data_IF_802389650724
#
_entry.id   IF_802389650724
#
_cell.length_a   1.000
_cell.length_b   1.000
_cell.length_c   1.000
_cell.angle_alpha   90.00
_cell.angle_beta   90.00
_cell.angle_gamma   90.00
#
_symmetry.space_group_name_H-M   'P 1'
#
loop_
_entity.id
_entity.type
_entity.pdbx_description
1 polymer ?
#
# COMPACT_ATOMS: atom_id res chain seq x y z
N UNK A 1 -29.31 0.28 56.03
CA UNK A 1 -28.95 0.62 54.62
C UNK A 1 -27.59 -0.28 54.61
N UNK A 2 -27.57 -1.47 53.60
CA UNK A 2 -26.39 -1.81 52.99
C UNK A 2 -26.39 -1.39 51.46
N UNK A 3 -24.97 -1.10 51.00
CA UNK A 3 -24.80 -0.64 50.09
C UNK A 3 -24.35 -1.66 48.86
N UNK A 4 -24.80 -2.86 47.97
CA UNK A 4 -24.87 -3.27 46.90
C UNK A 4 -23.23 -2.64 46.21
N UNK A 5 -22.61 -3.58 46.34
CA UNK A 5 -21.07 -2.89 45.38
C UNK A 5 -21.47 -3.27 44.56
N UNK A 6 -21.53 -2.69 43.53
CA UNK A 6 -21.47 -3.44 41.89
C UNK A 6 -20.49 -3.25 41.16
N UNK A 7 -19.78 -4.75 40.99
CA UNK A 7 -18.07 -5.17 40.79
C UNK A 7 -18.30 -4.68 38.99
N UNK A 8 -17.91 -3.94 38.56
CA UNK A 8 -17.90 -3.06 37.40
C UNK A 8 -16.56 -4.10 36.53
N UNK A 9 -16.35 -5.57 36.12
CA UNK A 9 -15.61 -5.94 35.82
C UNK A 9 -15.47 -5.29 34.32
N UNK A 10 -13.96 -4.15 34.25
CA UNK A 10 -13.84 -3.68 32.81
C UNK A 10 -13.12 -4.67 32.40
N UNK A 11 -13.71 -5.63 31.58
CA UNK A 11 -13.35 -6.17 29.96
C UNK A 11 -12.30 -5.59 29.66
N UNK A 12 -10.59 -6.36 29.86
CA UNK A 12 -9.23 -5.64 29.32
C UNK A 12 -9.67 -6.92 28.35
N UNK A 13 -9.84 -6.17 26.80
CA UNK A 13 -9.57 -6.89 25.48
C UNK A 13 -8.49 -6.51 25.14
N UNK A 14 -7.67 -7.06 25.87
CA UNK A 14 -6.70 -7.37 25.15
C UNK A 14 -6.45 -7.96 23.48
N UNK A 15 -6.09 -6.37 22.70
CA UNK A 15 -6.51 -6.70 21.40
C UNK A 15 -5.23 -7.76 20.86
N UNK A 16 -5.28 -8.70 20.75
CA UNK A 16 -4.04 -9.52 20.75
C UNK A 16 -3.57 -9.11 19.10
N UNK A 17 -2.61 -8.36 18.89
CA UNK A 17 -1.74 -7.99 17.72
C UNK A 17 -1.71 -9.15 16.74
N UNK A 18 -2.78 -9.51 16.26
CA UNK A 18 -2.44 -10.62 14.85
C UNK A 18 -1.36 -10.27 14.22
N UNK A 19 -0.18 -11.14 14.43
CA UNK A 19 1.24 -10.75 13.92
C UNK A 19 0.86 -11.20 12.44
N UNK A 20 1.66 -10.26 11.39
CA UNK A 20 1.84 -10.54 9.96
C UNK A 20 2.22 -11.90 9.74
N UNK A 21 1.21 -12.83 9.02
CA UNK A 21 2.06 -13.86 8.97
C UNK A 21 2.89 -14.04 7.56
N UNK A 22 3.47 -15.05 7.97
CA UNK A 22 4.42 -14.98 6.52
C UNK A 22 4.02 -15.09 5.50
N UNK A 23 2.83 -16.05 5.25
CA UNK A 23 1.56 -16.11 3.60
C UNK A 23 1.29 -14.75 3.35
N UNK A 24 0.85 -13.74 4.61
CA UNK A 24 0.54 -12.66 4.24
C UNK A 24 1.79 -11.47 4.30
N UNK A 25 3.23 -11.79 4.53
CA UNK A 25 4.08 -10.69 4.19
C UNK A 25 4.35 -10.66 2.92
N UNK A 26 4.87 -12.33 1.65
CA UNK A 26 5.11 -12.42 0.79
C UNK A 26 3.81 -11.82 -0.24
N UNK A 27 2.45 -12.07 0.58
CA UNK A 27 1.53 -11.82 -0.78
C UNK A 27 1.33 -9.96 -1.19
N UNK A 28 1.83 -9.59 -0.28
CA UNK A 28 2.17 -8.08 -0.07
C UNK A 28 3.34 -7.54 -0.78
N UNK A 29 4.38 -8.10 -0.75
CA UNK A 29 5.42 -7.90 -1.35
C UNK A 29 5.27 -8.91 -2.67
N UNK A 30 4.62 -9.20 -3.28
CA UNK A 30 4.45 -9.87 -4.66
C UNK A 30 3.91 -8.41 -5.21
N UNK A 31 2.76 -7.51 -4.61
CA UNK A 31 2.94 -6.71 -5.51
C UNK A 31 3.74 -5.76 -6.16
N UNK A 32 4.97 -5.57 -5.07
CA UNK A 32 5.99 -4.88 -5.19
C UNK A 32 7.11 -5.63 -6.28
N UNK A 33 7.25 -6.76 -5.97
CA UNK A 33 7.80 -7.78 -7.06
C UNK A 33 7.53 -7.85 -8.49
N UNK A 34 6.38 -8.09 -8.55
CA UNK A 34 5.38 -8.02 -10.01
C UNK A 34 5.17 -6.71 -11.09
N UNK A 35 5.78 -5.63 -9.99
CA UNK A 35 5.91 -3.94 -10.74
C UNK A 35 7.05 -4.14 -10.91
N UNK A 36 7.89 -4.16 -10.41
CA UNK A 36 9.56 -4.48 -10.57
C UNK A 36 9.96 -4.88 -11.94
N UNK A 37 9.26 -6.65 -11.54
CA UNK A 37 9.77 -7.26 -12.95
C UNK A 37 8.78 -6.79 -14.24
N UNK A 38 7.43 -6.17 -14.67
CA UNK A 38 7.50 -5.43 -15.72
C UNK A 38 8.13 -3.96 -15.79
N UNK A 39 8.50 -3.11 -14.37
CA UNK A 39 9.59 -2.00 -15.25
C UNK A 39 10.73 -2.81 -15.68
N UNK A 40 11.37 -4.13 -15.22
CA UNK A 40 12.35 -4.54 -15.68
C UNK A 40 12.63 -5.25 -16.92
N UNK A 41 11.18 -5.52 -17.76
CA UNK A 41 10.77 -6.15 -18.79
C UNK A 41 10.64 -4.85 -19.76
N UNK A 42 11.12 -3.32 -19.35
CA UNK A 42 10.81 -2.05 -20.08
C UNK A 42 9.88 -1.54 -20.07
N UNK A 43 8.14 -1.95 -19.36
CA UNK A 43 7.19 -1.45 -18.68
C UNK A 43 7.11 -0.94 -17.57
N UNK A 44 7.38 0.15 -17.93
CA UNK A 44 7.10 1.58 -16.92
C UNK A 44 5.94 2.33 -17.06
N UNK A 45 4.57 1.57 -17.51
CA UNK A 45 3.70 2.40 -17.86
C UNK A 45 2.49 2.48 -16.83
N UNK A 46 1.48 3.20 -17.11
CA UNK A 46 0.88 3.10 -15.84
C UNK A 46 -0.29 2.10 -15.89
N UNK A 47 -0.11 0.97 -16.49
CA UNK A 47 -0.86 -0.37 -16.27
C UNK A 47 0.16 -1.15 -15.23
N UNK A 48 1.13 -1.03 -15.37
CA UNK A 48 1.70 -1.52 -13.89
C UNK A 48 1.72 -0.39 -12.62
N UNK A 49 1.43 0.48 -12.43
CA UNK A 49 1.30 1.65 -10.96
C UNK A 49 -0.48 0.63 -11.08
N UNK A 50 -1.05 0.73 -12.36
CA UNK A 50 -2.79 0.00 -11.95
C UNK A 50 -3.03 -1.45 -11.42
N UNK A 51 -1.97 -1.89 -11.59
CA UNK A 51 -1.72 -3.98 -11.40
C UNK A 51 -1.61 -3.68 -10.16
N UNK A 52 -0.07 -2.78 -9.63
CA UNK A 52 0.42 -2.72 -8.33
C UNK A 52 -0.86 -2.65 -7.26
N UNK A 53 -1.43 -1.53 -7.75
CA UNK A 53 -2.66 -0.79 -6.52
C UNK A 53 -3.83 -1.74 -6.08
N UNK A 54 -4.36 -2.40 -7.89
CA UNK A 54 -4.98 -3.39 -7.40
C UNK A 54 -4.57 -4.36 -6.73
N UNK A 55 -3.29 -5.28 -6.83
CA UNK A 55 -2.87 -5.85 -5.87
C UNK A 55 -2.42 -5.68 -4.35
N UNK A 56 -2.43 -4.33 -4.27
CA UNK A 56 -2.36 -3.50 -3.12
C UNK A 56 -3.75 -4.19 -2.18
N UNK A 57 -4.78 -3.45 -3.05
CA UNK A 57 -6.37 -2.88 -2.73
C UNK A 57 -6.69 -4.72 -2.03
N UNK A 58 -5.78 -5.91 -2.78
CA UNK A 58 -6.76 -7.25 -3.15
C UNK A 58 -6.07 -7.75 -1.62
N UNK A 59 -5.13 -7.61 -1.31
CA UNK A 59 -3.93 -7.64 0.01
C UNK A 59 -4.87 -7.32 1.09
N UNK A 60 -5.27 -5.99 1.27
CA UNK A 60 -5.76 -5.54 1.85
C UNK A 60 -6.90 -6.09 2.50
N UNK A 61 -7.76 -5.82 1.31
CA UNK A 61 -9.35 -6.67 1.97
C UNK A 61 -8.87 -8.47 2.10
N UNK A 62 -7.93 -8.96 1.35
CA UNK A 62 -7.77 -10.65 1.84
C UNK A 62 -7.64 -10.57 3.50
N UNK A 63 -6.65 -9.90 3.73
CA UNK A 63 -6.28 -9.75 5.18
C UNK A 63 -6.97 -8.54 6.20
N UNK A 64 -7.83 -8.39 5.94
CA UNK A 64 -8.61 -6.94 6.34
C UNK A 64 -8.12 -6.40 7.01
N UNK A 65 -6.81 -5.79 6.19
CA UNK A 65 -5.46 -4.58 6.04
C UNK A 65 -5.51 -3.38 5.78
N UNK A 66 -5.10 -2.39 6.15
CA UNK A 66 -4.05 -1.05 5.55
C UNK A 66 -5.72 -0.19 5.52
N UNK A 67 -6.81 -0.50 6.03
CA UNK A 67 -8.31 0.58 6.39
C UNK A 67 -8.27 1.64 4.68
N UNK A 68 -7.51 2.65 4.70
CA UNK A 68 -7.61 3.38 3.92
C UNK A 68 -6.97 2.81 2.44
N UNK A 69 -6.06 1.98 2.54
CA UNK A 69 -5.40 1.05 1.20
C UNK A 69 -6.83 0.53 0.67
N UNK A 70 -7.65 0.06 0.84
CA UNK A 70 -9.26 -0.71 0.21
C UNK A 70 -9.75 0.37 -0.30
N UNK A 71 -10.12 1.66 0.45
CA UNK A 71 -10.82 2.62 0.24
C UNK A 71 -10.07 3.58 -0.85
N UNK A 72 -9.01 3.69 -0.61
CA UNK A 72 -7.96 4.61 -1.40
C UNK A 72 -7.71 4.10 -3.23
N UNK A 73 -7.51 2.28 -2.54
CA UNK A 73 -7.26 1.75 -3.70
C UNK A 73 -8.52 1.63 -4.77
N UNK A 74 -9.92 1.66 -4.58
CA UNK A 74 -10.42 1.99 -4.95
C UNK A 74 -10.90 3.22 -6.03
N UNK A 75 -10.06 4.08 -5.30
CA UNK A 75 -10.34 5.46 -6.18
C UNK A 75 -9.30 5.34 -7.27
N UNK A 76 -8.23 4.77 -6.67
CA UNK A 76 -6.89 4.71 -7.55
C UNK A 76 -7.35 3.32 -8.55
N UNK A 77 -7.73 2.78 -8.35
CA UNK A 77 -8.09 1.18 -9.61
C UNK A 77 -9.46 2.02 -10.34
N UNK A 78 -10.62 2.64 -9.72
CA UNK A 78 -11.22 3.51 -10.43
C UNK A 78 -10.73 4.33 -11.84
N UNK A 79 -9.55 5.21 -10.88
CA UNK A 79 -8.84 6.26 -12.04
C UNK A 79 -8.40 5.06 -13.37
N UNK A 80 -8.01 4.35 -12.96
CA UNK A 80 -6.91 3.20 -13.53
C UNK A 80 -8.05 2.70 -14.72
N UNK A 81 -9.29 2.95 -14.46
CA UNK A 81 -10.38 2.25 -15.13
C UNK A 81 -10.49 3.30 -16.35
N UNK A 82 -10.72 4.69 -16.28
CA UNK A 82 -11.41 5.57 -16.73
C UNK A 82 -10.53 6.20 -17.22
N UNK A 83 -9.24 6.28 -18.18
CA UNK A 83 -8.54 6.92 -18.69
C UNK A 83 -7.68 5.65 -19.56
N UNK A 84 -7.55 5.61 -20.48
CA UNK A 84 -6.59 4.40 -21.19
C UNK A 84 -5.01 4.93 -21.73
N UNK A 85 -4.41 4.85 -20.38
CA UNK A 85 -2.86 5.14 -20.05
C UNK A 85 -2.21 4.63 -21.07
N UNK A 86 -2.39 5.08 -21.81
CA UNK A 86 -0.80 4.62 -23.00
C UNK A 86 0.25 4.16 -22.06
N UNK A 87 0.54 3.12 -22.50
CA UNK A 87 2.14 2.43 -22.23
C UNK A 87 2.79 2.91 -23.26
N UNK A 88 4.11 3.98 -23.15
CA UNK A 88 4.88 4.38 -23.98
C UNK A 88 6.01 4.70 -22.95
N UNK A 89 7.15 3.84 -22.67
CA UNK A 89 8.47 4.26 -22.50
C UNK A 89 8.88 2.88 -22.59
N UNK A 90 9.90 2.56 -23.33
CA UNK A 90 11.42 1.57 -23.12
C UNK A 90 12.30 2.04 -21.97
N UNK A 91 11.56 1.36 -20.78
CA UNK A 91 12.20 1.95 -19.42
C UNK A 91 13.57 1.27 -19.25
N UNK A 92 14.29 2.14 -18.73
CA UNK A 92 15.75 1.62 -18.55
C UNK A 92 15.33 0.50 -17.15
N UNK A 93 16.50 -0.75 -17.32
CA UNK A 93 16.12 -1.72 -16.21
C UNK A 93 16.44 -1.42 -14.87
N UNK A 94 15.61 -2.01 -14.05
CA UNK A 94 15.82 -1.94 -12.60
C UNK A 94 16.82 -2.17 -12.15
N UNK A 95 17.36 -0.87 -11.35
CA UNK A 95 18.71 -0.96 -10.48
C UNK A 95 18.79 -2.01 -9.05
N UNK A 96 19.85 -2.45 -8.95
CA UNK A 96 19.52 -2.76 -7.83
C UNK A 96 19.18 -1.72 -6.60
N UNK A 97 19.60 -0.94 -6.34
CA UNK A 97 19.20 0.54 -5.86
C UNK A 97 18.11 0.83 -6.08
N UNK A 98 17.36 1.10 -6.65
CA UNK A 98 16.14 0.96 -7.37
C UNK A 98 14.92 -0.76 -6.67
N UNK A 99 15.21 -1.10 -6.82
CA UNK A 99 15.09 -2.54 -6.51
C UNK A 99 14.57 -2.44 -4.63
N UNK A 100 15.91 -1.74 -4.22
CA UNK A 100 15.72 -2.03 -2.49
C UNK A 100 15.09 -0.87 -2.12
N UNK A 101 15.02 0.21 -2.60
CA UNK A 101 14.06 1.33 -2.41
C UNK A 101 12.62 1.00 -2.41
N UNK A 102 12.23 0.73 -3.64
CA UNK A 102 10.74 0.41 -3.59
C UNK A 102 10.63 -1.04 -2.94
N UNK A 103 11.40 -1.95 -2.26
CA UNK A 103 10.76 -3.35 -1.49
C UNK A 103 11.21 -2.45 0.01
N UNK A 104 11.74 -1.25 -0.02
CA UNK A 104 11.71 -0.57 1.47
C UNK A 104 10.16 -0.38 1.89
N UNK A 105 10.02 0.36 1.06
CA UNK A 105 8.56 1.08 1.00
C UNK A 105 7.70 -0.09 1.58
N UNK A 106 7.20 -1.34 1.56
CA UNK A 106 6.66 -2.32 1.52
C UNK A 106 7.09 -3.00 2.58
N UNK A 107 8.18 -3.04 3.18
CA UNK A 107 8.78 -3.60 4.27
C UNK A 107 8.65 -2.51 5.80
N UNK A 108 8.25 -1.38 5.15
CA UNK A 108 8.10 -0.05 6.04
C UNK A 108 7.04 -0.38 6.57
N UNK A 109 5.88 -0.85 5.73
CA UNK A 109 4.38 -0.91 5.70
C UNK A 109 4.38 -1.87 6.70
N UNK A 110 4.64 -3.05 6.43
CA UNK A 110 4.53 -4.56 6.90
C UNK A 110 5.69 -4.35 8.45
N UNK A 111 6.62 -3.86 8.64
CA UNK A 111 6.91 -3.66 10.16
C UNK A 111 5.89 -2.26 11.05
N UNK A 112 5.12 -1.10 10.50
CA UNK A 112 3.78 -0.74 11.07
C UNK A 112 2.87 -1.88 11.38
N UNK A 113 2.41 -2.56 10.25
CA UNK A 113 1.74 -3.89 11.24
C UNK A 113 2.10 -4.40 11.72
N UNK A 114 3.22 -5.09 11.90
CA UNK A 114 3.56 -6.08 13.00
C UNK A 114 3.81 -5.69 14.38
N UNK A 115 4.17 -4.26 14.49
CA UNK A 115 3.96 -3.24 16.01
C UNK A 115 2.80 -2.89 15.90
N UNK A 116 1.47 -3.23 15.05
CA UNK A 116 -0.24 -2.75 15.40
C UNK A 116 -0.92 -1.84 15.01
N UNK A 117 -0.04 -1.01 14.01
CA UNK A 117 -0.16 0.13 13.24
C UNK A 117 -0.85 -0.22 11.78
N UNK A 118 -2.40 -0.28 12.22
CA UNK A 118 -2.90 -0.34 10.92
C UNK A 118 -4.09 0.98 10.89
N UNK A 119 -3.17 2.19 10.52
CA UNK A 119 -3.97 3.07 10.54
C UNK A 119 -3.58 3.67 9.28
N UNK A 120 -4.28 4.72 8.96
CA UNK A 120 -4.49 5.97 7.86
C UNK A 120 -3.26 6.82 7.49
N UNK A 121 -2.27 6.86 8.75
CA UNK A 121 -1.08 7.62 8.93
C UNK A 121 -0.02 6.41 8.09
N UNK A 122 0.31 5.36 8.84
CA UNK A 122 1.03 4.37 8.24
C UNK A 122 0.64 4.04 6.92
N UNK A 123 -0.63 4.08 5.86
CA UNK A 123 -1.32 4.01 4.94
C UNK A 123 -0.54 5.00 4.26
N UNK A 124 -0.56 6.04 4.51
CA UNK A 124 -0.64 7.54 3.62
C UNK A 124 1.21 7.88 3.60
N UNK A 125 2.01 7.33 4.54
CA UNK A 125 3.53 6.98 4.45
C UNK A 125 3.83 6.08 3.24
N UNK A 126 3.44 4.91 3.46
CA UNK A 126 3.29 3.98 2.45
C UNK A 126 2.89 4.31 0.87
N UNK A 127 1.93 4.50 0.75
CA UNK A 127 1.60 5.78 -0.49
C UNK A 127 2.90 6.85 -1.27
N UNK A 128 2.61 7.79 -0.47
CA UNK A 128 3.93 8.78 -0.24
C UNK A 128 5.49 8.51 -0.76
N UNK A 129 5.72 7.10 -0.50
CA UNK A 129 6.87 6.34 -0.59
C UNK A 129 6.80 5.82 -1.95
N UNK A 130 5.74 4.80 -2.51
CA UNK A 130 5.95 4.80 -3.25
C UNK A 130 6.02 5.79 -4.78
N UNK A 131 5.01 7.04 -4.22
CA UNK A 131 5.37 8.36 -5.14
C UNK A 131 6.37 8.89 -5.44
N UNK A 132 6.68 9.10 -4.36
CA UNK A 132 8.66 9.20 -4.28
C UNK A 132 9.48 8.26 -5.11
N UNK A 133 9.34 6.95 -5.23
CA UNK A 133 9.88 6.12 -6.00
C UNK A 133 9.03 6.22 -7.60
N UNK A 134 8.42 6.51 -7.81
CA UNK A 134 7.50 6.57 -8.90
C UNK A 134 7.99 7.99 -9.73
N UNK A 135 8.56 9.18 -8.92
CA UNK A 135 8.92 10.30 -9.46
C UNK A 135 10.39 10.08 -9.41
N UNK A 136 10.93 9.36 -8.23
CA UNK A 136 12.52 9.41 -8.43
C UNK A 136 13.23 8.61 -10.23
N UNK A 137 12.33 7.71 -10.49
CA UNK A 137 12.79 6.90 -11.15
C UNK A 137 12.13 6.68 -12.77
N UNK A 138 11.10 7.76 -12.67
CA UNK A 138 10.26 8.11 -13.70
C UNK A 138 9.33 6.83 -14.10
N UNK A 139 8.53 6.14 -13.41
CA UNK A 139 8.40 5.08 -13.27
C UNK A 139 6.51 5.21 -13.08
N UNK A 140 5.75 4.55 -13.45
CA UNK A 140 3.84 4.26 -13.44
C UNK A 140 3.50 5.28 -14.46
N UNK A 141 4.40 5.84 -15.45
CA UNK A 141 3.92 6.77 -16.62
C UNK A 141 3.29 7.78 -15.36
N UNK A 142 1.61 7.98 -16.17
CA UNK A 142 0.87 9.48 -16.28
C UNK A 142 -0.29 9.11 -15.07
N UNK A 143 0.08 7.66 -14.18
CA UNK A 143 -0.41 7.49 -13.15
C UNK A 143 0.40 7.58 -12.20
N UNK A 144 1.56 8.57 -12.07
CA UNK A 144 2.21 9.19 -11.45
C UNK A 144 1.39 10.17 -10.81
N UNK A 145 0.64 10.81 -11.83
CA UNK A 145 -0.20 11.78 -11.42
C UNK A 145 -1.59 11.36 -10.41
N UNK A 146 -1.65 10.06 -10.77
CA UNK A 146 -2.71 9.33 -8.93
C UNK A 146 -2.14 9.52 -7.64
N UNK A 147 -0.88 10.50 -7.93
CA UNK A 147 0.30 11.21 -6.90
C UNK A 147 -0.99 12.49 -5.84
N UNK A 148 -1.65 13.21 -6.62
CA UNK A 148 -2.66 13.47 -6.20
C UNK A 148 -3.96 12.87 -5.67
N UNK A 149 -4.43 11.73 -6.41
CA UNK A 149 -5.54 11.05 -5.38
C UNK A 149 -4.55 10.52 -4.39
N UNK A 150 -3.40 9.82 -4.09
CA UNK A 150 -2.86 9.64 -2.81
C UNK A 150 -2.83 10.81 -1.79
N UNK A 151 -2.41 12.38 -2.33
CA UNK A 151 -2.93 13.53 -1.80
C UNK A 151 -4.39 13.81 -0.83
N UNK A 152 -5.50 13.49 -2.47
CA UNK A 152 -7.11 14.03 -1.63
C UNK A 152 -7.03 12.39 -0.56
N UNK A 153 -6.74 11.41 -0.76
CA UNK A 153 -6.67 10.49 0.31
C UNK A 153 -6.25 10.53 1.33
N UNK A 154 -5.19 11.31 1.70
CA UNK A 154 -4.30 11.32 2.89
C UNK A 154 -4.76 12.80 3.01
N UNK A 155 -5.53 13.41 2.63
CA UNK A 155 -5.97 14.85 3.93
C UNK A 155 -5.91 14.96 4.56
N UNK A 156 -5.63 15.00 6.03
CA UNK A 156 -5.49 14.99 7.90
C UNK A 156 -5.43 13.50 8.22
N UNK A 157 -4.50 13.34 7.44
CA UNK A 157 -3.48 11.89 7.90
C UNK A 157 -1.95 12.50 8.10
#
# INVERSE_FOLDING_TARGET
MKFAALIVIFSVVAAAFERVSELEKRDWQKCIYDALDKFDQGNDGSDVACDTYACIQSAGEKYSRGGLLNKGGSILVFGCKFNPFTSHHQAAKVTDVEEEEWKQCMNSLLGEFEIGRDDRHTTCQFWRCLQTKSDRYNRGGIAEKLGHLVNIICIGA
#
